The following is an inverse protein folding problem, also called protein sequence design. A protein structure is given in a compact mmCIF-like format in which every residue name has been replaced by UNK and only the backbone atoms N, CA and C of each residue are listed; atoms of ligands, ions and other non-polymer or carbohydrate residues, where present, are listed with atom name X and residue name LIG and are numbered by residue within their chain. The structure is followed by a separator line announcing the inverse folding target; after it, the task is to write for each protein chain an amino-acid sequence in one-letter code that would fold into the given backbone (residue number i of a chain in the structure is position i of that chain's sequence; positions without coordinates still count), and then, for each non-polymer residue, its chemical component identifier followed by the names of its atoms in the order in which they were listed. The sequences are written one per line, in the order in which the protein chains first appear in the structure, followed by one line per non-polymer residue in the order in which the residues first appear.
data_IF_830624063290
#
_entry.id   IF_830624063290
#
_cell.length_a   1.000
_cell.length_b   1.000
_cell.length_c   1.000
_cell.angle_alpha   90.00
_cell.angle_beta   90.00
_cell.angle_gamma   90.00
#
_symmetry.space_group_name_H-M   'P 1'
#
loop_
_entity.id
_entity.type
_entity.pdbx_description
1 polymer ?
#
# COMPACT_ATOMS: atom_id res chain seq x y z
N UNK A 1 -22.41 0.82 -10.90
CA UNK A 1 -21.52 2.27 -11.00
C UNK A 1 -19.77 2.37 -11.65
N UNK A 2 -19.01 2.98 -12.44
CA UNK A 2 -17.87 2.93 -12.89
C UNK A 2 -17.10 3.06 -11.49
N UNK A 3 -15.96 2.26 -11.09
CA UNK A 3 -14.85 2.68 -10.18
C UNK A 3 -14.42 4.25 -10.29
N UNK A 4 -14.54 4.84 -9.65
CA UNK A 4 -13.60 6.43 -9.53
C UNK A 4 -12.06 6.15 -8.91
N UNK A 5 -11.01 6.44 -9.90
CA UNK A 5 -9.88 6.22 -9.37
C UNK A 5 -9.25 7.53 -8.80
N UNK A 6 -8.40 8.17 -8.34
CA UNK A 6 -7.77 9.08 -7.46
C UNK A 6 -6.01 8.96 -6.85
N UNK A 7 -5.54 9.97 -6.85
CA UNK A 7 -3.97 9.62 -6.88
C UNK A 7 -3.61 10.07 -4.97
N UNK A 8 -2.69 8.91 -4.99
CA UNK A 8 -1.91 8.84 -3.60
C UNK A 8 -0.35 9.59 -3.23
N UNK A 9 -0.22 10.35 -2.70
CA UNK A 9 0.83 11.35 -2.84
C UNK A 9 1.72 10.44 -1.73
N UNK A 10 3.05 9.40 -1.87
CA UNK A 10 3.58 8.46 -1.37
C UNK A 10 5.65 9.31 -2.48
N UNK A 11 6.48 9.05 -1.04
CA UNK A 11 8.22 9.12 -1.48
C UNK A 11 8.26 8.01 -3.16
N UNK A 12 9.29 8.49 -3.67
CA UNK A 12 9.74 8.17 -4.90
C UNK A 12 9.81 6.55 -4.37
N UNK A 13 10.80 6.10 -3.30
CA UNK A 13 11.15 5.18 -2.92
C UNK A 13 10.19 4.18 -2.30
N UNK A 14 8.82 5.03 -1.68
CA UNK A 14 8.06 3.95 -1.66
C UNK A 14 7.73 3.65 -2.78
N UNK A 15 7.02 4.73 -3.97
CA UNK A 15 6.82 3.99 -5.36
C UNK A 15 7.65 2.72 -5.85
N UNK A 16 9.00 2.89 -5.44
CA UNK A 16 9.67 2.02 -6.21
C UNK A 16 9.60 0.68 -6.05
N UNK A 17 9.80 0.73 -3.82
CA UNK A 17 9.09 -0.46 -3.37
C UNK A 17 8.04 -1.71 -4.11
N UNK A 18 6.89 -0.75 -4.38
CA UNK A 18 5.79 -1.12 -4.81
C UNK A 18 5.65 -1.44 -5.97
N UNK A 19 6.56 -1.00 -6.85
CA UNK A 19 7.16 -1.66 -8.26
C UNK A 19 7.99 -3.13 -8.34
N UNK A 20 8.94 -3.31 -7.43
CA UNK A 20 9.45 -4.28 -7.15
C UNK A 20 8.92 -5.42 -6.26
N UNK A 21 7.57 -5.16 -5.29
CA UNK A 21 7.06 -6.20 -5.06
C UNK A 21 6.11 -6.61 -5.76
N UNK A 22 5.48 -5.71 -6.97
CA UNK A 22 4.72 -6.36 -7.79
C UNK A 22 5.44 -7.24 -9.01
N UNK A 23 6.67 -6.77 -8.99
CA UNK A 23 7.76 -7.46 -10.08
C UNK A 23 7.74 -9.07 -9.55
N UNK A 24 8.11 -9.12 -8.54
CA UNK A 24 8.18 -10.09 -7.57
C UNK A 24 7.22 -10.90 -7.40
N UNK A 25 6.02 -10.47 -7.26
CA UNK A 25 4.93 -11.40 -7.18
C UNK A 25 4.20 -11.86 -8.61
N UNK A 26 4.60 -11.18 -9.52
CA UNK A 26 4.30 -11.65 -11.01
C UNK A 26 5.04 -12.78 -11.46
N UNK A 27 6.62 -12.59 -10.73
CA UNK A 27 7.28 -14.06 -11.23
C UNK A 27 7.18 -15.15 -10.53
N UNK A 28 6.74 -15.09 -9.50
CA UNK A 28 6.19 -16.11 -8.57
C UNK A 28 4.80 -16.43 -8.95
N UNK A 29 4.06 -15.78 -9.45
CA UNK A 29 3.04 -16.07 -9.46
C UNK A 29 2.36 -16.86 -11.23
N UNK A 30 3.30 -16.01 -11.98
CA UNK A 30 3.50 -16.42 -13.59
C UNK A 30 2.43 -15.33 -13.73
N UNK A 31 1.77 -14.46 -13.06
CA UNK A 31 0.08 -13.79 -13.92
C UNK A 31 1.37 -12.30 -13.56
N UNK A 32 0.83 -11.42 -14.51
CA UNK A 32 1.02 -10.11 -14.13
C UNK A 32 0.37 -9.34 -12.74
N UNK A 33 1.25 -8.76 -11.84
CA UNK A 33 0.72 -7.85 -10.81
C UNK A 33 1.11 -6.47 -11.17
N UNK A 34 0.17 -5.71 -11.20
CA UNK A 34 0.44 -4.00 -10.95
C UNK A 34 0.51 -3.20 -9.49
N UNK A 35 1.63 -2.68 -9.81
CA UNK A 35 1.59 -1.57 -8.39
C UNK A 35 0.47 -1.31 -7.89
N UNK A 36 -0.45 -0.97 -8.74
CA UNK A 36 -1.78 -0.69 -7.92
C UNK A 36 -2.78 -1.15 -7.23
N UNK A 37 -2.74 -2.58 -7.93
CA UNK A 37 -2.61 -4.03 -7.05
C UNK A 37 -2.56 -4.29 -5.86
N UNK A 38 -0.97 -4.08 -5.49
CA UNK A 38 -0.32 -3.94 -4.43
C UNK A 38 -0.97 -3.10 -3.61
N UNK A 39 -0.69 -2.05 -3.59
CA UNK A 39 -1.30 -0.35 -2.92
C UNK A 39 -2.99 -0.98 -2.94
N UNK A 40 -3.58 -1.24 -3.27
CA UNK A 40 -5.16 -0.95 -3.13
C UNK A 40 -5.26 -2.32 -1.90
N UNK A 41 -4.73 -3.66 -2.61
CA UNK A 41 -4.73 -4.70 -1.14
C UNK A 41 -3.99 -4.27 0.09
N UNK A 42 -2.85 -3.41 0.03
CA UNK A 42 -2.43 -2.94 1.16
C UNK A 42 -3.38 -1.75 1.78
N UNK A 43 -4.35 -0.96 1.26
CA UNK A 43 -5.38 -0.22 1.63
C UNK A 43 -6.40 -1.04 2.10
N UNK A 44 -6.71 -1.92 1.49
CA UNK A 44 -7.61 -2.84 1.42
C UNK A 44 -8.15 -3.64 2.44
N UNK A 45 -7.05 -3.85 3.09
CA UNK A 45 -6.59 -5.16 3.85
C UNK A 45 -6.28 -4.74 5.67
N UNK A 46 -5.21 -3.63 4.93
CA UNK A 46 -4.34 -3.45 6.37
C UNK A 46 -4.31 -2.23 6.47
N UNK A 47 -5.50 -1.26 6.32
CA UNK A 47 -5.97 0.12 6.62
C UNK A 47 -6.69 0.32 8.41
N UNK A 48 -6.86 -0.30 8.66
CA UNK A 48 -7.20 -0.39 10.09
C UNK A 48 -6.43 -0.91 11.11
N UNK A 49 -5.07 -1.52 10.79
CA UNK A 49 -3.94 -1.73 11.19
C UNK A 49 -2.92 -0.55 11.73
N UNK A 50 -2.97 -0.10 10.44
CA UNK A 50 -2.10 1.49 9.95
C UNK A 50 -2.69 2.68 10.84
N UNK A 51 -4.44 2.19 10.54
CA UNK A 51 -4.77 3.50 11.71
C UNK A 51 -4.39 3.44 13.13
N UNK A 52 -4.67 1.90 13.89
CA UNK A 52 -4.47 2.12 14.92
C UNK A 52 -2.57 2.42 15.43
N UNK A 53 -1.80 1.79 14.66
CA UNK A 53 -0.49 1.89 14.57
C UNK A 53 -0.25 3.53 14.48
N UNK A 54 -0.93 4.24 14.10
CA UNK A 54 -0.60 5.65 13.91
C UNK A 54 -1.20 6.63 14.68
N UNK A 55 -2.45 6.64 15.61
CA UNK A 55 -2.85 6.73 16.92
C UNK A 55 -1.82 6.26 17.75
N UNK A 56 -1.66 5.06 17.89
CA UNK A 56 -0.59 4.64 18.97
C UNK A 56 0.20 5.28 18.81
N UNK A 57 1.33 5.47 17.50
CA UNK A 57 2.26 6.48 17.42
C UNK A 57 2.35 7.65 18.05
N UNK A 58 0.98 8.72 17.67
CA UNK A 58 0.66 9.98 17.96
C UNK A 58 0.53 10.14 19.50
N UNK A 59 -0.04 8.68 20.05
CA UNK A 59 -0.12 9.38 21.64
C UNK A 59 0.61 8.51 22.28
N UNK A 60 1.59 7.70 22.16
CA UNK A 60 2.85 7.22 22.79
C UNK A 60 3.63 8.50 22.96
N UNK A 61 3.75 9.05 21.59
CA UNK A 61 4.22 10.13 21.73
C UNK A 61 4.70 11.63 22.53
N UNK A 62 2.80 11.61 23.41
CA UNK A 62 2.95 12.93 24.03
C UNK A 62 3.22 12.72 25.55
N UNK A 63 3.88 11.16 26.10
CA UNK A 63 4.55 10.91 27.81
C UNK A 63 5.70 11.17 27.35
#
# INVERSE_FOLDING_TARGET
MKKKYTSVRVSESTKMRLEREAIDGSYATKELIKRSDVANYLIDQYSNEAKADLIHKKTGLKR
#
